data_IF_851962202971
#
_entry.id   IF_851962202971
#
_cell.length_a   1.000
_cell.length_b   1.000
_cell.length_c   1.000
_cell.angle_alpha   90.00
_cell.angle_beta   90.00
_cell.angle_gamma   90.00
#
_symmetry.space_group_name_H-M   'P 1'
#
loop_
_entity.id
_entity.type
_entity.pdbx_description
1 polymer ?
#
# COMPACT_ATOMS: atom_id res chain seq x y z
N UNK A 1 6.51 90.28 10.52
CA UNK A 1 5.53 89.33 9.86
C UNK A 1 5.80 88.18 10.25
N UNK A 2 4.65 87.45 11.00
CA UNK A 2 4.86 85.99 11.34
C UNK A 2 4.11 84.92 10.50
N UNK A 3 4.70 84.38 9.74
CA UNK A 3 3.97 83.11 9.60
C UNK A 3 3.48 81.56 10.44
N UNK A 4 2.75 81.28 10.54
CA UNK A 4 2.59 80.16 10.91
C UNK A 4 2.68 78.85 10.36
N UNK A 5 3.34 77.45 10.68
CA UNK A 5 3.80 76.64 10.02
C UNK A 5 2.88 75.87 11.01
N UNK A 6 1.75 75.11 10.25
CA UNK A 6 0.48 74.28 10.33
C UNK A 6 1.39 73.11 10.01
N UNK A 7 1.53 71.93 11.08
CA UNK A 7 1.72 70.89 11.33
C UNK A 7 0.75 69.96 11.20
N UNK A 8 0.33 69.32 10.29
CA UNK A 8 -0.79 68.34 10.22
C UNK A 8 0.04 67.09 10.27
N UNK A 9 -0.28 66.27 11.65
CA UNK A 9 -0.37 64.92 11.78
C UNK A 9 -0.93 63.75 11.38
N UNK A 10 -0.53 63.22 10.57
CA UNK A 10 -0.89 62.33 10.19
C UNK A 10 -1.26 60.87 10.73
N UNK A 11 -2.11 60.76 11.22
CA UNK A 11 -2.35 59.28 12.19
C UNK A 11 -2.64 58.33 11.08
N UNK A 12 -1.26 57.02 10.75
CA UNK A 12 -1.52 55.91 10.15
C UNK A 12 -2.04 54.99 11.11
N UNK A 13 -3.36 54.90 11.07
CA UNK A 13 -4.15 53.19 11.62
C UNK A 13 -3.22 52.07 10.74
N UNK A 14 -2.69 51.30 11.84
CA UNK A 14 -2.24 50.32 11.21
C UNK A 14 -3.35 49.18 11.39
N UNK A 15 -4.39 48.95 10.56
CA UNK A 15 -5.15 48.31 10.58
C UNK A 15 -4.77 47.05 10.76
N UNK A 16 -4.17 45.78 12.11
CA UNK A 16 -3.88 44.69 12.05
C UNK A 16 -5.15 43.12 12.20
N UNK A 17 -4.51 43.04 10.11
CA UNK A 17 -5.61 42.13 9.83
C UNK A 17 -5.20 40.47 11.03
N UNK A 18 -5.94 40.38 11.97
CA UNK A 18 -5.92 39.54 12.72
C UNK A 18 -7.00 38.07 11.80
N UNK A 19 -5.93 37.41 10.89
CA UNK A 19 -6.02 36.33 10.58
C UNK A 19 -6.52 35.24 11.31
N UNK A 20 -7.94 34.55 11.32
CA UNK A 20 -7.76 33.53 12.00
C UNK A 20 -7.37 32.51 11.79
N UNK A 21 -6.49 32.09 11.93
CA UNK A 21 -5.56 30.94 12.56
C UNK A 21 -6.82 29.49 12.19
N UNK A 22 -7.58 29.20 11.60
CA UNK A 22 -7.98 28.25 11.17
C UNK A 22 -7.55 26.79 12.25
N UNK A 23 -8.16 25.97 12.76
CA UNK A 23 -7.56 24.86 13.38
C UNK A 23 -7.24 23.85 12.53
N UNK A 24 -5.86 23.78 12.23
CA UNK A 24 -5.43 22.24 11.75
C UNK A 24 -6.53 21.11 12.41
N UNK A 25 -7.15 20.76 11.99
CA UNK A 25 -7.89 19.53 11.88
C UNK A 25 -6.69 18.45 12.19
N UNK A 26 -6.68 18.59 13.96
CA UNK A 26 -5.91 17.55 13.75
C UNK A 26 -7.05 16.05 13.09
N UNK A 27 -6.27 15.35 12.88
CA UNK A 27 -6.71 14.27 11.79
C UNK A 27 -6.74 13.39 13.40
N UNK A 28 -7.74 13.53 14.72
CA UNK A 28 -7.28 12.28 15.34
C UNK A 28 -6.99 11.15 14.77
N UNK A 29 -6.20 10.18 14.81
CA UNK A 29 -5.75 8.79 14.82
C UNK A 29 -6.92 8.03 15.87
N UNK A 30 -8.34 7.90 15.23
CA UNK A 30 -8.84 7.09 15.56
C UNK A 30 -8.73 5.59 15.82
N UNK A 31 -8.02 5.38 17.11
CA UNK A 31 -7.69 4.06 17.48
C UNK A 31 -8.76 3.56 17.02
N UNK A 32 -8.85 2.08 15.82
CA UNK A 32 -10.33 1.49 15.66
C UNK A 32 -10.28 0.93 17.01
N UNK A 33 -11.70 0.83 17.46
CA UNK A 33 -12.40 -0.08 18.63
C UNK A 33 -12.09 -1.82 18.48
N UNK A 34 -11.73 -2.57 19.22
CA UNK A 34 -10.90 -3.48 19.47
C UNK A 34 -11.69 -4.59 18.35
N UNK A 35 -13.26 -4.41 18.07
CA UNK A 35 -13.63 -5.64 17.41
C UNK A 35 -13.14 -5.16 16.20
N UNK A 36 -12.53 -4.40 15.38
CA UNK A 36 -12.13 -3.66 14.04
C UNK A 36 -10.47 -4.47 14.11
N UNK A 37 -9.87 -3.94 15.50
CA UNK A 37 -8.58 -4.50 15.31
C UNK A 37 -8.37 -6.36 15.15
N UNK A 38 -9.43 -7.27 15.74
CA UNK A 38 -9.38 -8.57 15.78
C UNK A 38 -9.92 -8.64 14.51
N UNK A 39 -10.56 -7.88 13.52
CA UNK A 39 -10.85 -7.94 12.18
C UNK A 39 -9.78 -8.22 11.36
N UNK A 40 -9.15 -7.09 11.62
CA UNK A 40 -7.80 -7.01 10.71
C UNK A 40 -6.96 -7.43 10.79
N UNK A 41 -6.88 -7.77 12.13
CA UNK A 41 -5.91 -9.32 12.80
C UNK A 41 -6.21 -10.48 11.64
N UNK A 42 -7.18 -11.17 11.81
CA UNK A 42 -7.71 -12.03 10.89
C UNK A 42 -6.99 -11.75 9.38
N UNK A 43 -7.97 -11.05 8.87
CA UNK A 43 -7.57 -10.60 7.31
C UNK A 43 -5.93 -10.33 7.06
N UNK A 44 -5.51 -9.47 8.09
CA UNK A 44 -3.51 -10.64 7.70
C UNK A 44 -3.41 -11.44 7.77
N UNK A 45 -3.62 -12.17 8.83
CA UNK A 45 -3.29 -13.79 8.11
C UNK A 45 -4.33 -14.34 7.24
N UNK A 46 -4.79 -14.00 6.84
CA UNK A 46 -5.82 -14.31 5.66
C UNK A 46 -4.75 -14.07 4.24
N UNK A 47 -4.44 -13.13 3.85
CA UNK A 47 -3.44 -12.33 3.15
C UNK A 47 -2.03 -12.90 3.04
N UNK A 48 -1.42 -13.32 4.44
CA UNK A 48 -0.54 -14.17 4.72
C UNK A 48 -0.26 -15.31 3.90
N UNK A 49 -1.39 -16.26 4.07
CA UNK A 49 -1.71 -17.22 3.95
C UNK A 49 -2.35 -17.73 2.21
N UNK A 50 -2.96 -16.63 1.77
CA UNK A 50 -2.91 -16.15 -0.06
C UNK A 50 -1.78 -15.71 -0.44
N UNK A 51 -1.26 -15.71 0.17
CA UNK A 51 0.58 -15.21 -0.27
C UNK A 51 1.25 -16.43 -0.84
N UNK A 52 1.71 -16.73 -2.07
CA UNK A 52 2.11 -18.28 -2.45
C UNK A 52 3.12 -18.17 -1.86
N UNK A 53 3.48 -19.07 -1.31
CA UNK A 53 4.94 -19.49 -0.71
C UNK A 53 6.05 -20.15 -1.46
N UNK A 54 7.64 -19.48 -1.56
CA UNK A 54 8.28 -20.22 -2.21
C UNK A 54 8.05 -21.50 -2.08
N UNK A 55 7.58 -22.65 -2.75
CA UNK A 55 8.08 -24.34 -2.88
C UNK A 55 9.12 -24.71 -2.88
N UNK A 56 9.53 -24.64 -1.43
CA UNK A 56 10.25 -25.24 -0.67
C UNK A 56 11.10 -26.18 -1.59
N UNK A 57 12.25 -25.63 -2.56
CA UNK A 57 12.65 -26.91 -3.62
C UNK A 57 12.05 -27.86 -3.37
N UNK A 58 11.70 -28.73 -3.59
CA UNK A 58 11.57 -30.03 -3.23
C UNK A 58 12.86 -30.43 -4.21
N UNK A 59 13.55 -31.85 -3.44
CA UNK A 59 15.18 -32.43 -3.45
C UNK A 59 15.67 -31.90 -4.67
N UNK A 60 16.69 -31.93 -5.42
CA UNK A 60 17.61 -32.39 -6.46
C UNK A 60 16.74 -32.66 -7.14
N UNK A 61 16.17 -32.57 -8.20
CA UNK A 61 16.16 -32.66 -9.79
C UNK A 61 17.49 -32.68 -10.07
N UNK A 62 18.20 -33.79 -10.35
CA UNK A 62 19.53 -34.06 -10.83
C UNK A 62 18.57 -34.45 -12.88
N UNK A 63 18.99 -32.90 -12.84
CA UNK A 63 18.15 -32.83 -14.37
C UNK A 63 19.75 -33.68 -14.97
N UNK A 64 20.13 -34.94 -15.41
CA UNK A 64 20.47 -35.79 -16.36
C UNK A 64 20.34 -35.16 -17.94
N UNK A 65 20.65 -34.23 -18.44
CA UNK A 65 20.94 -33.25 -19.98
C UNK A 65 21.33 -34.72 -20.77
N UNK A 66 20.07 -35.12 -21.20
CA UNK A 66 20.51 -36.49 -22.51
C UNK A 66 20.74 -35.77 -23.75
N UNK A 67 21.89 -35.14 -23.98
CA UNK A 67 22.52 -34.36 -25.23
C UNK A 67 21.82 -35.46 -26.34
N UNK A 68 20.68 -35.34 -26.81
CA UNK A 68 19.87 -36.09 -28.36
C UNK A 68 19.44 -34.60 -28.79
N UNK A 69 20.03 -34.38 -30.36
CA UNK A 69 20.38 -33.16 -30.73
C UNK A 69 18.94 -33.15 -31.38
N UNK A 70 18.34 -31.28 -31.19
CA UNK A 70 17.73 -31.01 -32.23
C UNK A 70 17.46 -29.62 -31.85
N UNK A 71 17.66 -29.04 -33.36
CA UNK A 71 17.99 -27.88 -33.68
C UNK A 71 17.25 -26.54 -33.53
N UNK A 72 17.05 -26.61 -32.21
CA UNK A 72 16.32 -25.21 -31.59
C UNK A 72 16.69 -24.32 -31.65
N UNK A 73 15.66 -23.11 -32.63
CA UNK A 73 16.51 -21.76 -33.32
C UNK A 73 16.43 -21.10 -31.76
N UNK A 74 17.87 -20.76 -31.74
CA UNK A 74 18.06 -19.86 -30.57
C UNK A 74 17.30 -18.49 -29.69
N UNK A 75 16.60 -18.64 -30.69
CA UNK A 75 15.18 -17.48 -30.58
C UNK A 75 13.96 -17.52 -29.66
N UNK A 76 13.66 -18.87 -29.44
CA UNK A 76 12.87 -19.00 -28.42
C UNK A 76 12.99 -19.56 -26.78
N UNK A 77 14.29 -19.52 -26.76
CA UNK A 77 15.26 -19.82 -25.32
C UNK A 77 14.98 -18.80 -24.31
N UNK A 78 14.45 -18.46 -24.08
CA UNK A 78 13.84 -17.24 -22.81
C UNK A 78 13.73 -17.97 -21.47
N UNK A 79 15.62 -18.03 -21.01
CA UNK A 79 16.17 -18.43 -19.88
C UNK A 79 15.19 -18.71 -18.97
N UNK A 80 14.40 -20.06 -18.68
CA UNK A 80 13.55 -20.09 -17.75
C UNK A 80 13.66 -19.62 -16.11
N UNK A 81 15.26 -19.57 -16.02
CA UNK A 81 15.78 -18.64 -14.69
C UNK A 81 15.52 -17.12 -14.28
N UNK A 82 14.63 -16.56 -15.66
CA UNK A 82 15.19 -14.97 -15.81
C UNK A 82 13.15 -15.17 -15.32
N UNK A 83 12.78 -15.42 -15.84
CA UNK A 83 11.18 -15.45 -14.63
C UNK A 83 11.13 -15.76 -13.13
N UNK A 84 12.15 -17.01 -12.82
CA UNK A 84 12.22 -16.94 -11.84
C UNK A 84 12.47 -16.04 -10.51
N UNK A 85 13.75 -15.25 -11.06
CA UNK A 85 13.85 -14.49 -10.71
C UNK A 85 13.40 -12.95 -10.33
N UNK A 86 12.48 -12.53 -11.28
CA UNK A 86 11.70 -11.20 -11.58
C UNK A 86 10.75 -11.44 -10.29
N UNK A 87 10.00 -13.03 -10.15
CA UNK A 87 9.00 -13.37 -9.43
C UNK A 87 9.44 -13.70 -7.90
N UNK A 88 10.87 -14.10 -7.64
CA UNK A 88 11.34 -13.53 -6.45
C UNK A 88 11.86 -12.62 -5.52
N UNK A 89 12.24 -12.15 -6.64
CA UNK A 89 12.07 -10.10 -6.15
C UNK A 89 11.30 -9.72 -6.16
N UNK A 90 9.92 -9.93 -6.51
CA UNK A 90 8.46 -9.43 -6.48
C UNK A 90 8.14 -9.85 -4.78
N UNK A 91 7.88 -11.34 -4.85
CA UNK A 91 7.87 -11.90 -3.25
C UNK A 91 8.28 -11.48 -2.11
N UNK A 92 9.35 -11.33 -2.67
CA UNK A 92 10.66 -10.74 -1.26
C UNK A 92 10.53 -9.31 -1.23
N UNK A 93 9.97 -8.12 -2.29
CA UNK A 93 9.54 -6.90 -1.92
C UNK A 93 7.87 -6.80 -1.90
N UNK A 94 7.27 -7.52 -1.91
CA UNK A 94 5.89 -7.99 -1.13
C UNK A 94 6.21 -8.55 0.36
N UNK A 95 7.03 -9.54 0.55
CA UNK A 95 7.25 -9.98 2.16
C UNK A 95 7.78 -8.98 3.18
N UNK A 96 8.48 -8.21 2.53
CA UNK A 96 9.33 -6.99 3.33
C UNK A 96 8.18 -6.13 3.49
N UNK A 97 7.00 -5.80 2.78
CA UNK A 97 5.81 -4.83 2.75
C UNK A 97 5.13 -5.25 4.07
N UNK A 98 4.84 -7.00 4.28
CA UNK A 98 4.33 -7.73 5.03
C UNK A 98 4.48 -7.19 6.01
N UNK A 99 6.06 -7.77 6.52
CA UNK A 99 6.91 -7.56 7.53
C UNK A 99 7.23 -6.14 8.36
N UNK A 100 6.67 -5.16 7.63
CA UNK A 100 6.17 -4.04 8.03
C UNK A 100 5.38 -3.58 8.63
N UNK A 101 4.55 -4.31 8.32
CA UNK A 101 3.03 -4.14 9.09
C UNK A 101 3.08 -5.12 10.06
N UNK A 102 3.36 -6.46 9.89
CA UNK A 102 3.71 -7.12 10.99
C UNK A 102 4.21 -6.35 12.08
N UNK A 103 5.67 -5.63 11.97
CA UNK A 103 6.10 -4.47 13.03
C UNK A 103 5.59 -3.24 13.56
N UNK A 104 4.02 -3.34 12.70
CA UNK A 104 3.39 -2.10 13.42
C UNK A 104 3.58 -0.82 12.31
N UNK A 105 4.59 -1.31 11.59
CA UNK A 105 4.85 0.36 10.73
C UNK A 105 3.94 0.57 9.82
N UNK A 106 2.87 0.44 9.78
CA UNK A 106 1.67 0.69 8.64
C UNK A 106 1.35 1.71 7.92
N UNK A 107 2.71 2.83 8.24
CA UNK A 107 2.24 3.78 7.12
C UNK A 107 3.42 3.38 5.78
N UNK A 108 4.95 3.10 6.36
CA UNK A 108 6.26 2.46 5.89
C UNK A 108 5.42 1.28 4.60
N UNK A 109 4.17 0.32 5.68
CA UNK A 109 3.97 -0.93 4.51
C UNK A 109 3.19 -0.45 3.71
N UNK A 110 2.14 0.83 3.88
CA UNK A 110 0.90 1.20 3.04
C UNK A 110 2.11 1.55 1.82
N UNK A 111 3.08 2.17 2.15
CA UNK A 111 3.49 2.94 0.87
C UNK A 111 4.68 1.81 0.41
N UNK A 112 5.01 0.77 0.97
CA UNK A 112 6.23 -0.15 0.35
C UNK A 112 4.98 -1.57 -0.74
N UNK A 113 3.96 -1.84 -0.34
CA UNK A 113 2.71 -1.94 -0.82
C UNK A 113 2.01 -1.59 -2.36
N UNK A 114 2.31 0.00 -2.02
CA UNK A 114 2.02 0.99 -3.03
C UNK A 114 3.08 1.07 -4.47
N UNK A 115 4.21 1.24 -3.82
CA UNK A 115 5.86 1.04 -4.22
C UNK A 115 5.22 -0.42 -5.35
N UNK A 116 5.15 -1.59 -4.66
CA UNK A 116 5.08 -2.32 -5.39
C UNK A 116 3.97 -2.58 -6.23
N UNK A 117 2.90 -2.32 -6.44
CA UNK A 117 2.06 -2.21 -7.15
C UNK A 117 2.41 -0.96 -8.62
N UNK A 118 3.19 0.02 -8.22
CA UNK A 118 3.65 1.33 -9.22
C UNK A 118 4.51 0.21 -10.19
N UNK A 119 5.53 -0.56 -9.63
CA UNK A 119 6.81 -1.44 -10.40
C UNK A 119 6.09 -2.62 -10.89
N UNK A 120 5.44 -3.14 -10.36
CA UNK A 120 4.72 -4.59 -10.95
C UNK A 120 3.47 -4.42 -11.08
N UNK A 121 3.00 -3.86 -11.72
CA UNK A 121 1.06 -3.34 -12.11
C UNK A 121 0.22 -4.71 -12.33
N UNK A 122 1.20 -6.00 -13.03
CA UNK A 122 1.17 -7.09 -14.00
C UNK A 122 0.94 -8.41 -13.05
N UNK A 123 1.74 -7.91 -12.21
CA UNK A 123 1.81 -9.13 -10.96
C UNK A 123 0.64 -10.32 -10.45
N UNK A 124 1.13 -11.48 -10.44
CA UNK A 124 0.11 -12.24 -9.71
C UNK A 124 -0.04 -11.91 -8.39
N UNK A 125 1.01 -11.13 -7.78
CA UNK A 125 0.80 -10.69 -6.23
C UNK A 125 0.68 -9.25 -6.02
N UNK A 126 -0.02 -8.60 -7.40
CA UNK A 126 -0.94 -7.40 -7.06
C UNK A 126 -1.75 -7.38 -6.44
N UNK A 127 -2.76 -8.44 -6.38
CA UNK A 127 -3.93 -8.62 -5.82
C UNK A 127 -3.61 -8.33 -4.51
N UNK A 128 -3.16 -9.20 -3.95
CA UNK A 128 -2.37 -9.49 -2.43
C UNK A 128 -1.65 -7.92 -2.21
N UNK A 129 -1.14 -6.92 -2.77
CA UNK A 129 -0.53 -5.90 -2.57
C UNK A 129 -1.49 -4.95 -2.51
N UNK A 130 -2.59 -4.88 -3.46
CA UNK A 130 -3.74 -4.06 -3.13
C UNK A 130 -4.47 -4.51 -1.71
N UNK A 131 -4.55 -5.41 -1.44
CA UNK A 131 -5.42 -5.83 -0.03
C UNK A 131 -4.17 -4.96 1.06
N UNK A 132 -3.47 -5.90 0.79
CA UNK A 132 -2.26 -5.60 2.03
C UNK A 132 -2.22 -3.94 2.05
N UNK A 133 -1.90 -3.04 1.24
CA UNK A 133 -2.25 -1.38 1.10
C UNK A 133 -3.34 -0.86 1.67
N UNK A 134 -4.78 -1.46 1.31
CA UNK A 134 -5.95 -1.22 2.09
C UNK A 134 -6.03 -1.19 3.53
N UNK A 135 -5.60 -2.80 4.05
CA UNK A 135 -5.13 -3.29 5.33
C UNK A 135 -4.53 -2.14 6.19
N UNK A 136 -3.33 -1.49 5.95
CA UNK A 136 -2.21 -0.71 6.67
C UNK A 136 -2.84 -0.12 6.28
N UNK A 137 -4.18 1.31 5.33
CA UNK A 137 -4.66 2.63 5.94
C UNK A 137 -5.72 2.16 7.32
N UNK A 138 -6.43 1.22 6.92
CA UNK A 138 -7.39 0.73 7.93
C UNK A 138 -6.84 0.74 9.29
N UNK A 139 -5.08 -0.04 9.32
CA UNK A 139 -4.90 0.17 10.63
C UNK A 139 -4.32 1.25 11.22
N UNK A 140 -4.14 2.68 10.21
CA UNK A 140 -3.32 3.66 10.82
C UNK A 140 -5.01 4.86 10.76
N UNK A 141 -6.24 4.18 11.00
CA UNK A 141 -7.89 4.76 11.05
C UNK A 141 -7.63 6.03 9.89
N UNK A 142 -7.31 5.48 8.36
CA UNK A 142 -7.69 6.34 7.55
C UNK A 142 -8.76 5.87 6.72
N UNK A 143 -9.93 5.50 7.03
CA UNK A 143 -10.76 5.02 6.97
C UNK A 143 -11.65 4.95 5.71
N UNK A 144 -11.59 6.29 5.34
CA UNK A 144 -11.32 6.74 3.57
C UNK A 144 -10.87 5.87 2.66
N UNK A 145 -9.29 6.34 2.69
CA UNK A 145 -8.74 5.60 1.73
C UNK A 145 -8.80 4.44 1.96
N UNK A 146 -8.79 3.59 3.32
CA UNK A 146 -8.98 2.43 3.69
C UNK A 146 -10.22 1.98 2.57
N UNK A 147 -11.30 2.61 2.30
CA UNK A 147 -12.58 1.69 2.36
C UNK A 147 -12.19 2.34 0.52
N UNK A 148 -12.11 2.85 -0.04
CA UNK A 148 -11.15 3.13 -1.03
C UNK A 148 -10.30 1.80 -2.14
N UNK A 149 -9.42 1.80 -0.87
CA UNK A 149 -8.64 0.42 -1.69
C UNK A 149 -9.58 -0.69 -1.30
N UNK A 150 -10.43 -1.05 -0.80
CA UNK A 150 -10.90 -2.17 -0.30
C UNK A 150 -11.72 -2.43 -1.96
N UNK A 151 -12.57 -1.12 -2.11
CA UNK A 151 -13.68 -0.77 -3.29
C UNK A 151 -12.73 -1.11 -4.32
N UNK A 152 -11.94 -0.56 -4.78
CA UNK A 152 -10.91 -0.82 -5.78
C UNK A 152 -10.32 -2.38 -6.17
N UNK A 153 -10.29 -3.29 -4.98
CA UNK A 153 -9.69 -4.21 -4.95
C UNK A 153 -10.78 -5.33 -5.59
N UNK A 154 -12.39 -5.43 -4.63
CA UNK A 154 -13.43 -6.15 -5.41
C UNK A 154 -13.51 -5.52 -6.80
N UNK A 155 -13.18 -4.35 -7.49
CA UNK A 155 -13.63 -3.86 -8.67
C UNK A 155 -12.48 -4.78 -9.45
N UNK A 156 -11.57 -4.53 -9.27
CA UNK A 156 -10.33 -4.87 -10.03
C UNK A 156 -10.31 -6.67 -10.14
N UNK A 157 -10.70 -7.19 -8.95
CA UNK A 157 -10.25 -8.78 -8.35
C UNK A 157 -11.25 -9.27 -7.87
N UNK A 158 -12.29 -9.52 -8.81
CA UNK A 158 -13.80 -9.89 -8.31
C UNK A 158 -13.55 -11.34 -8.18
N UNK A 159 -12.95 -11.98 -8.49
CA UNK A 159 -12.46 -13.71 -8.38
C UNK A 159 -11.51 -14.27 -7.50
N UNK A 160 -10.91 -12.88 -6.68
CA UNK A 160 -9.73 -12.95 -5.85
C UNK A 160 -10.18 -13.86 -4.69
N UNK A 161 -10.00 -15.14 -3.23
CA UNK A 161 -10.49 -15.61 -2.42
C UNK A 161 -10.39 -14.44 -1.43
N UNK A 162 -10.11 -13.44 -1.27
CA UNK A 162 -9.81 -12.28 -0.29
C UNK A 162 -11.14 -11.17 -0.53
N UNK A 163 -11.62 -11.56 -1.60
CA UNK A 163 -13.47 -10.30 -2.10
C UNK A 163 -13.89 -10.40 -0.69
N UNK A 164 -14.86 -11.78 -0.19
CA UNK A 164 -15.49 -11.47 0.98
C UNK A 164 -15.11 -11.09 1.91
N UNK A 165 -13.28 -10.60 2.29
CA UNK A 165 -12.75 -10.57 3.81
C UNK A 165 -12.89 -8.83 2.97
N UNK A 166 -12.61 -8.38 1.90
CA UNK A 166 -12.57 -7.00 1.54
C UNK A 166 -14.13 -6.33 2.02
N UNK A 167 -15.31 -6.69 1.38
CA UNK A 167 -16.63 -6.66 1.61
C UNK A 167 -16.51 -6.69 2.99
N UNK A 168 -16.41 -7.29 4.33
CA UNK A 168 -16.54 -6.89 4.94
C UNK A 168 -15.80 -6.03 6.06
N UNK A 169 -14.60 -5.70 5.81
CA UNK A 169 -13.78 -4.48 5.89
C UNK A 169 -14.48 -3.51 5.45
N UNK A 170 -14.87 -3.00 4.65
CA UNK A 170 -15.67 -2.32 3.99
C UNK A 170 -17.13 -1.85 4.57
N UNK A 171 -17.67 -2.80 4.70
CA UNK A 171 -18.73 -3.07 5.99
C UNK A 171 -18.42 -2.13 7.56
N UNK A 172 -17.26 -2.41 7.96
CA UNK A 172 -16.91 -2.36 9.13
C UNK A 172 -16.48 -0.42 9.34
N UNK A 173 -15.99 -0.49 8.33
CA UNK A 173 -14.97 1.10 8.06
C UNK A 173 -16.14 2.35 7.72
N UNK A 174 -17.14 1.56 7.12
CA UNK A 174 -18.89 2.74 7.10
C UNK A 174 -19.71 3.01 8.38
#
# INVERSE_FOLDING_TARGET
MKTATRLTASLLTAALFLVPAAPAAAQASQTPPSAVKDLLGKMWARLRAATPRPHAAAGNVTVTAGLRGSEATESELKPYWRGDREQATERQALEKAQALADAGSYADAAKAFESFLQDNPKSPLAANAMFGSALSRAALGERAKAAAGFDDFIKKQPQHPLVKDAEQALAALR
#
